data_IF_853690711862
#
_entry.id   IF_853690711862
#
_cell.length_a   1.000
_cell.length_b   1.000
_cell.length_c   1.000
_cell.angle_alpha   90.00
_cell.angle_beta   90.00
_cell.angle_gamma   90.00
#
_symmetry.space_group_name_H-M   'P 1'
#
loop_
_entity.id
_entity.type
_entity.pdbx_description
1 polymer ?
#
# COMPACT_ATOMS: atom_id res chain seq x y z
N UNK A 1 0.88 5.66 13.91
CA UNK A 1 1.44 6.59 15.01
C UNK A 1 0.72 7.77 14.27
N UNK A 2 -0.37 8.61 15.22
CA UNK A 2 -1.23 9.35 15.26
C UNK A 2 -1.07 10.47 14.91
N UNK A 3 0.21 10.98 15.85
CA UNK A 3 0.64 12.22 14.82
C UNK A 3 1.05 12.36 14.36
N UNK A 4 1.47 11.85 12.92
CA UNK A 4 1.62 11.94 11.33
C UNK A 4 0.70 11.77 10.16
N UNK A 5 -0.42 11.23 11.18
CA UNK A 5 -1.75 10.91 10.27
C UNK A 5 -1.90 12.48 9.58
N UNK A 6 -3.17 12.53 8.41
CA UNK A 6 -3.46 13.71 8.32
C UNK A 6 -2.72 14.71 6.91
N UNK A 7 -1.23 14.67 7.54
CA UNK A 7 0.01 15.44 6.60
C UNK A 7 0.22 14.58 5.48
N UNK A 8 -0.61 13.75 4.71
CA UNK A 8 -0.53 13.54 3.39
C UNK A 8 1.03 12.94 3.06
N UNK A 9 1.31 12.06 3.96
CA UNK A 9 2.74 11.12 4.34
C UNK A 9 2.74 10.15 3.46
N UNK A 10 1.63 9.43 3.86
CA UNK A 10 1.27 7.95 3.14
C UNK A 10 1.74 8.06 1.44
N UNK A 11 0.85 9.12 0.86
CA UNK A 11 1.01 8.64 -0.33
C UNK A 11 2.13 9.86 -0.85
N UNK A 12 3.20 10.35 -0.28
CA UNK A 12 4.22 11.14 -0.40
C UNK A 12 5.93 9.65 -0.69
N UNK A 13 5.29 8.73 0.69
CA UNK A 13 6.03 7.89 0.48
C UNK A 13 5.83 6.53 -0.14
N UNK A 14 4.35 6.64 -0.78
CA UNK A 14 4.35 5.23 -1.69
C UNK A 14 4.74 5.56 -3.20
N UNK A 15 4.46 7.52 -3.49
CA UNK A 15 5.26 7.66 -4.47
C UNK A 15 6.69 7.32 -4.60
N UNK A 16 7.31 7.64 -3.61
CA UNK A 16 8.97 7.53 -3.65
C UNK A 16 9.29 6.18 -3.57
N UNK A 17 8.97 5.16 -2.89
CA UNK A 17 8.66 3.94 -2.86
C UNK A 17 8.58 3.28 -4.65
N UNK A 18 7.41 3.50 -4.99
CA UNK A 18 7.10 3.12 -6.26
C UNK A 18 8.06 3.64 -7.36
N UNK A 19 8.73 4.89 -7.30
CA UNK A 19 9.88 5.30 -8.05
C UNK A 19 11.16 5.04 -8.42
N UNK A 20 11.05 4.45 -6.96
CA UNK A 20 12.35 3.26 -7.13
C UNK A 20 12.16 2.20 -7.18
N UNK A 21 11.04 1.58 -7.09
CA UNK A 21 10.52 -0.29 -7.48
C UNK A 21 10.87 0.04 -8.98
N UNK A 22 10.23 0.96 -9.64
CA UNK A 22 10.07 1.25 -11.11
C UNK A 22 11.72 1.53 -11.91
N UNK A 23 12.72 2.06 -11.11
CA UNK A 23 13.76 2.11 -11.55
C UNK A 23 14.52 1.18 -11.76
N UNK A 24 14.39 -0.10 -11.21
CA UNK A 24 14.06 -1.31 -11.62
C UNK A 24 14.03 -2.09 -12.69
N UNK A 25 12.97 -1.59 -13.55
CA UNK A 25 12.11 -1.95 -14.62
C UNK A 25 11.60 -3.00 -14.32
N UNK A 26 10.32 -3.37 -13.25
CA UNK A 26 9.70 -4.98 -13.53
C UNK A 26 8.65 -4.58 -14.03
N UNK A 27 8.06 -5.96 -14.35
CA UNK A 27 6.65 -5.72 -15.54
C UNK A 27 5.70 -5.07 -14.48
N UNK A 28 5.96 -5.70 -13.26
CA UNK A 28 4.48 -6.00 -12.03
C UNK A 28 4.63 -5.36 -10.84
N UNK A 29 4.19 -4.68 -10.20
CA UNK A 29 4.25 -4.78 -8.36
C UNK A 29 3.07 -4.97 -7.37
N UNK A 30 3.41 -6.01 -6.67
CA UNK A 30 2.91 -6.55 -6.11
C UNK A 30 2.56 -5.58 -4.80
N UNK A 31 1.26 -5.27 -4.18
CA UNK A 31 1.11 -4.42 -2.93
C UNK A 31 0.20 -5.73 -2.12
N UNK A 32 0.79 -6.01 -0.87
CA UNK A 32 0.30 -7.21 0.02
C UNK A 32 -0.06 -5.77 1.03
N UNK A 33 -1.77 -5.62 1.41
CA UNK A 33 -2.29 -5.22 2.60
C UNK A 33 -3.24 -6.34 3.26
N UNK A 34 -3.94 -6.04 4.54
CA UNK A 34 -4.55 -6.36 5.37
C UNK A 34 -5.56 -5.52 6.13
N UNK A 35 -6.22 -6.19 7.17
CA UNK A 35 -7.33 -5.69 8.05
C UNK A 35 -6.33 -4.91 9.17
N UNK A 36 -5.49 -4.78 9.43
CA UNK A 36 -4.40 -3.89 10.61
C UNK A 36 -3.82 -2.68 9.74
N UNK A 37 -3.90 -2.60 8.66
CA UNK A 37 -3.60 -1.27 7.90
C UNK A 37 -4.65 -0.56 8.27
N UNK A 38 -4.23 0.87 7.76
CA UNK A 38 -5.09 2.10 8.11
C UNK A 38 -6.27 2.16 7.57
N UNK A 39 -7.29 2.42 7.76
CA UNK A 39 -8.51 2.61 6.45
C UNK A 39 -8.55 3.32 5.38
N UNK A 40 -7.42 4.38 5.48
CA UNK A 40 -7.50 5.16 3.67
C UNK A 40 -6.13 4.55 3.47
N UNK A 41 -5.64 3.30 3.64
CA UNK A 41 -4.43 2.21 3.17
C UNK A 41 -5.33 2.24 1.88
N UNK A 42 -6.09 1.42 1.46
CA UNK A 42 -6.89 1.02 0.23
C UNK A 42 -6.82 1.86 -0.83
N UNK A 43 -7.37 3.35 -0.12
CA UNK A 43 -7.98 4.10 -1.13
C UNK A 43 -6.56 5.25 -1.92
N UNK A 44 -5.47 5.22 -1.01
CA UNK A 44 -4.23 5.48 -1.40
C UNK A 44 -3.58 4.65 -2.47
N UNK A 45 -3.77 3.09 -2.17
CA UNK A 45 -3.27 2.23 -3.34
C UNK A 45 -3.89 2.39 -4.17
N UNK A 46 -4.97 2.77 -4.20
CA UNK A 46 -5.76 2.50 -5.63
C UNK A 46 -6.00 3.95 -6.60
N UNK A 47 -5.34 4.81 -6.17
CA UNK A 47 -5.16 6.16 -6.75
C UNK A 47 -3.75 5.94 -7.17
N UNK A 48 -3.00 5.26 -6.59
CA UNK A 48 -2.01 4.92 -6.91
C UNK A 48 -1.95 4.11 -8.28
N UNK A 49 -3.04 3.79 -8.64
CA UNK A 49 -3.06 2.77 -9.80
C UNK A 49 -2.80 1.66 -9.65
N UNK A 50 -3.03 0.87 -8.30
CA UNK A 50 -3.35 -0.52 -7.88
C UNK A 50 -4.41 -0.58 -7.67
N UNK A 51 -5.37 -2.12 -8.34
CA UNK A 51 -6.43 -2.53 -8.16
C UNK A 51 -6.29 -3.90 -7.91
N UNK A 52 -7.51 -4.49 -6.98
CA UNK A 52 -7.64 -6.02 -6.37
C UNK A 52 -7.37 -7.05 -7.12
N UNK A 53 -6.52 -7.71 -6.86
CA UNK A 53 -6.07 -9.17 -7.90
C UNK A 53 -6.36 -10.08 -7.13
N UNK A 54 -6.00 -10.34 -5.72
CA UNK A 54 -6.45 -11.70 -4.82
C UNK A 54 -7.02 -11.06 -3.51
N UNK A 55 -7.94 -11.87 -2.65
CA UNK A 55 -8.00 -11.34 -1.62
C UNK A 55 -8.22 -12.84 -0.84
N UNK A 56 -7.67 -13.12 0.45
CA UNK A 56 -7.27 -14.27 1.33
C UNK A 56 -7.14 -14.00 2.51
N UNK A 57 -8.08 -15.23 3.16
CA UNK A 57 -8.51 -14.90 4.84
C UNK A 57 -6.97 -15.70 5.36
N UNK A 58 -6.43 -15.20 6.39
CA UNK A 58 -5.34 -15.81 6.98
C UNK A 58 -5.78 -16.18 8.20
N UNK A 59 -5.35 -17.24 9.05
CA UNK A 59 -5.60 -17.78 10.38
C UNK A 59 -4.42 -17.83 11.08
N UNK A 60 -3.80 -17.07 12.23
CA UNK A 60 -2.86 -17.30 13.38
C UNK A 60 -3.55 -18.44 14.15
N UNK A 61 -2.76 -18.73 14.77
CA UNK A 61 -2.81 -19.71 16.09
C UNK A 61 -2.66 -18.64 17.01
N UNK A 62 -3.47 -18.64 18.28
CA UNK A 62 -3.59 -17.74 19.58
C UNK A 62 -2.18 -17.55 20.36
#
# INVERSE_FOLDING_TARGET
VPAFQGKRLGPFLLDQALRAAWSHRPQRLWLHTDTYDHPAAQSVYGRAGFSAYARRVETFPD
#
